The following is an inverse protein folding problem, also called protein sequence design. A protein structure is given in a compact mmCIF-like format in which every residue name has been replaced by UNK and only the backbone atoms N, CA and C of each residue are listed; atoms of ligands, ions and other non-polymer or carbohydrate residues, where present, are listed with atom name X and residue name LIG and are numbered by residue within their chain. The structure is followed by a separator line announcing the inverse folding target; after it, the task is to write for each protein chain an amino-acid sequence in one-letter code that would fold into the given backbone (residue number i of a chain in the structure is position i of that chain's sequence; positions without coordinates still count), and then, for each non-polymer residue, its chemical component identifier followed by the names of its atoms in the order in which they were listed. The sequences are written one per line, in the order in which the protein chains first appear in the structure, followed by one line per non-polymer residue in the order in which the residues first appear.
data_IF_809522921873
#
_entry.id   IF_809522921873
#
_cell.length_a   1.000
_cell.length_b   1.000
_cell.length_c   1.000
_cell.angle_alpha   90.00
_cell.angle_beta   90.00
_cell.angle_gamma   90.00
#
_symmetry.space_group_name_H-M   'P 1'
#
loop_
_entity.id
_entity.type
_entity.pdbx_description
1 polymer ?
#
# COMPACT_ATOMS: atom_id res chain seq x y z
N UNK A 1 48.83 -59.85 12.30
CA UNK A 1 47.35 -60.53 11.74
C UNK A 1 46.17 -59.75 12.89
N UNK A 2 45.71 -59.03 12.22
CA UNK A 2 44.17 -58.09 12.50
C UNK A 2 43.48 -58.46 11.45
N UNK A 3 42.35 -59.01 12.31
CA UNK A 3 40.91 -59.35 11.36
C UNK A 3 39.96 -58.22 11.31
N UNK A 4 39.90 -57.82 9.55
CA UNK A 4 38.85 -57.06 9.24
C UNK A 4 37.47 -57.08 9.76
N UNK A 5 36.57 -56.25 10.37
CA UNK A 5 35.34 -56.44 10.78
C UNK A 5 34.53 -55.80 9.77
N UNK A 6 33.48 -55.89 8.70
CA UNK A 6 33.02 -55.47 7.90
C UNK A 6 32.01 -55.54 8.37
N UNK A 7 30.89 -53.57 8.72
CA UNK A 7 30.09 -53.14 9.22
C UNK A 7 29.44 -53.10 7.55
N UNK A 8 28.08 -53.89 7.21
CA UNK A 8 27.23 -53.49 6.48
C UNK A 8 26.58 -52.15 6.83
N UNK A 9 26.89 -50.60 5.90
CA UNK A 9 25.95 -49.90 6.26
C UNK A 9 24.61 -49.95 5.43
N UNK A 10 23.94 -50.38 6.36
CA UNK A 10 21.96 -50.40 5.97
C UNK A 10 21.66 -49.11 5.52
N UNK A 11 21.03 -48.95 4.06
CA UNK A 11 20.68 -47.71 3.21
C UNK A 11 19.34 -47.52 4.31
N UNK A 12 19.08 -45.78 4.48
CA UNK A 12 17.57 -45.70 4.95
C UNK A 12 16.39 -45.57 3.76
N UNK A 13 15.78 -46.16 4.30
CA UNK A 13 14.32 -46.39 3.77
C UNK A 13 13.92 -45.37 3.16
N UNK A 14 13.30 -45.32 2.10
CA UNK A 14 12.74 -43.90 1.20
C UNK A 14 11.53 -43.35 1.91
N UNK A 15 11.33 -42.26 2.82
CA UNK A 15 10.38 -42.05 3.49
C UNK A 15 9.09 -41.41 2.57
N UNK A 16 7.70 -41.63 2.85
CA UNK A 16 6.70 -41.51 1.43
C UNK A 16 6.44 -39.86 1.59
N UNK A 17 6.93 -39.51 0.75
CA UNK A 17 7.10 -37.89 0.66
C UNK A 17 5.47 -37.56 0.22
N UNK A 18 4.75 -38.43 -0.47
CA UNK A 18 3.08 -38.58 -0.66
C UNK A 18 2.04 -38.47 0.31
N UNK A 19 2.31 -39.44 1.59
CA UNK A 19 1.53 -39.37 2.79
C UNK A 19 1.82 -38.01 3.85
N UNK A 20 3.17 -36.87 3.94
CA UNK A 20 3.33 -35.84 4.62
C UNK A 20 2.23 -35.07 3.51
N UNK A 21 2.43 -35.38 2.02
CA UNK A 21 1.49 -34.20 1.55
C UNK A 21 -0.07 -34.44 1.66
N UNK A 22 -0.33 -35.28 1.93
CA UNK A 22 -1.55 -35.96 1.89
C UNK A 22 -2.11 -35.51 3.22
N UNK A 23 -1.38 -35.33 4.46
CA UNK A 23 -1.67 -34.78 5.55
C UNK A 23 -1.28 -33.15 5.99
N UNK A 24 -0.48 -32.66 5.18
CA UNK A 24 -0.57 -31.11 5.61
C UNK A 24 -2.24 -30.87 4.44
N UNK A 25 -2.55 -31.42 3.67
CA UNK A 25 -3.85 -30.92 2.97
C UNK A 25 -5.11 -31.14 3.87
N UNK A 26 -5.03 -31.85 4.91
CA UNK A 26 -6.16 -32.51 5.68
C UNK A 26 -6.11 -30.99 7.54
N UNK A 27 -5.20 -30.25 7.33
CA UNK A 27 -5.09 -29.34 8.69
C UNK A 27 -6.25 -28.12 7.89
N UNK A 28 -7.39 -28.48 8.04
CA UNK A 28 -8.37 -27.47 7.56
C UNK A 28 -7.69 -26.05 8.08
N UNK A 29 -7.67 -24.99 7.05
CA UNK A 29 -7.21 -23.45 7.73
C UNK A 29 -7.77 -22.93 9.22
N UNK A 30 -6.92 -22.33 9.52
CA UNK A 30 -7.09 -22.14 10.85
C UNK A 30 -8.52 -21.33 10.99
N UNK A 31 -9.38 -20.99 11.55
CA UNK A 31 -10.51 -19.92 11.31
C UNK A 31 -10.62 -18.47 11.16
N UNK A 32 -9.88 -18.39 10.28
CA UNK A 32 -9.68 -16.08 10.09
C UNK A 32 -10.08 -15.73 11.48
N UNK A 33 -9.17 -14.83 12.06
CA UNK A 33 -9.93 -14.57 13.28
C UNK A 33 -10.89 -13.47 13.11
N UNK A 34 -12.58 -13.36 13.10
CA UNK A 34 -13.33 -12.33 12.89
C UNK A 34 -12.64 -11.24 13.74
N UNK A 35 -12.43 -9.84 12.99
CA UNK A 35 -12.22 -9.02 13.62
C UNK A 35 -13.33 -8.13 13.83
N UNK A 36 -13.60 -7.56 14.52
CA UNK A 36 -14.86 -6.50 15.58
C UNK A 36 -15.23 -5.71 13.73
N UNK A 37 -16.73 -6.23 12.94
CA UNK A 37 -17.00 -5.83 11.85
C UNK A 37 -17.57 -4.56 11.74
N UNK A 38 -17.14 -3.93 12.66
CA UNK A 38 -17.80 -2.62 12.92
C UNK A 38 -16.53 -1.38 12.56
N UNK A 39 -17.14 -0.91 11.86
CA UNK A 39 -16.45 0.90 11.60
C UNK A 39 -16.37 1.47 13.13
N UNK A 40 -14.99 1.76 13.23
CA UNK A 40 -15.09 2.41 14.69
C UNK A 40 -15.82 3.94 14.47
N UNK A 41 -16.22 3.83 15.41
CA UNK A 41 -17.10 5.50 15.58
C UNK A 41 -15.82 6.33 16.00
N UNK A 42 -14.92 6.32 16.35
CA UNK A 42 -13.44 7.75 16.10
C UNK A 42 -12.70 7.53 14.80
N UNK A 43 -13.35 6.83 13.76
CA UNK A 43 -12.62 7.09 12.64
C UNK A 43 -13.54 7.78 12.43
N UNK A 44 -15.02 7.26 11.96
CA UNK A 44 -16.41 7.45 11.29
C UNK A 44 -16.55 9.24 11.95
N UNK A 45 -16.01 9.57 13.64
CA UNK A 45 -16.11 11.04 13.48
C UNK A 45 -14.84 11.91 13.05
N UNK A 46 -13.52 11.07 12.96
CA UNK A 46 -12.30 12.20 12.26
C UNK A 46 -12.61 12.39 10.70
N UNK A 47 -13.77 11.55 10.19
CA UNK A 47 -14.06 11.30 8.92
C UNK A 47 -14.90 12.91 8.63
N UNK A 48 -15.68 12.55 9.53
CA UNK A 48 -17.13 13.64 9.36
C UNK A 48 -16.58 15.36 9.90
N UNK A 49 -15.41 15.09 10.70
CA UNK A 49 -15.08 16.40 11.10
C UNK A 49 -13.89 16.99 9.87
N UNK A 50 -13.76 16.05 9.66
CA UNK A 50 -12.75 16.09 7.94
C UNK A 50 -10.95 16.72 9.06
N UNK A 51 -10.78 15.35 10.00
CA UNK A 51 -10.16 15.67 10.39
C UNK A 51 -8.79 14.08 10.62
N UNK A 52 -9.47 13.16 9.04
CA UNK A 52 -8.63 12.15 8.90
C UNK A 52 -8.11 12.40 7.14
N UNK A 53 -7.25 11.72 7.27
CA UNK A 53 -6.00 11.66 6.23
C UNK A 53 -6.52 10.35 5.62
N UNK A 54 -6.99 10.20 4.16
CA UNK A 54 -6.81 9.06 3.77
C UNK A 54 -5.26 8.38 2.89
N UNK A 55 -4.57 7.50 3.07
CA UNK A 55 -3.69 6.85 2.68
C UNK A 55 -3.88 5.36 1.62
N UNK A 56 -4.14 5.78 0.28
CA UNK A 56 -4.07 5.09 -1.03
C UNK A 56 -3.34 4.68 -1.21
N UNK A 57 -3.12 3.00 -1.30
CA UNK A 57 -2.13 1.95 -2.20
C UNK A 57 -2.75 1.42 -3.57
N UNK A 58 -1.87 0.63 -4.05
CA UNK A 58 -1.85 -0.05 -5.86
C UNK A 58 -3.59 -0.42 -5.49
N UNK A 59 -3.93 -1.47 -4.61
CA UNK A 59 -5.07 -1.78 -4.66
C UNK A 59 -6.17 -1.16 -5.09
N UNK A 60 -6.29 0.13 -4.72
CA UNK A 60 -7.62 1.25 -5.21
C UNK A 60 -7.57 0.95 -6.49
N UNK A 61 -6.19 1.18 -7.51
CA UNK A 61 -5.83 1.07 -8.72
C UNK A 61 -6.47 0.14 -9.36
N UNK A 62 -5.86 -1.08 -9.07
CA UNK A 62 -5.96 -2.41 -9.37
C UNK A 62 -7.54 -2.80 -9.72
N UNK A 63 -8.21 -2.42 -8.93
CA UNK A 63 -9.86 -2.64 -9.06
C UNK A 63 -10.34 -1.83 -10.23
N UNK A 64 -9.94 -0.75 -11.17
CA UNK A 64 -10.34 -0.50 -12.41
C UNK A 64 -9.32 -1.06 -13.64
N UNK A 65 -8.61 -1.88 -13.39
CA UNK A 65 -7.98 -2.92 -14.18
C UNK A 65 -6.06 -2.36 -14.28
N UNK A 66 -6.11 -1.61 -13.47
CA UNK A 66 -4.59 -1.36 -13.49
C UNK A 66 -3.66 -2.87 -13.74
N UNK A 67 -2.48 -2.89 -14.76
CA UNK A 67 -1.68 -3.72 -14.84
C UNK A 67 -0.90 -3.91 -13.61
N UNK A 68 -0.84 -5.20 -12.86
CA UNK A 68 -0.13 -5.83 -11.67
C UNK A 68 1.30 -5.03 -12.11
N UNK A 69 1.70 -5.17 -10.63
CA UNK A 69 3.50 -4.55 -10.50
C UNK A 69 4.13 -6.66 -10.81
N UNK A 70 4.00 -7.39 -11.64
CA UNK A 70 4.81 -8.65 -11.74
C UNK A 70 4.69 -8.17 -13.64
N UNK A 71 3.44 -7.55 -14.12
CA UNK A 71 3.36 -7.34 -15.57
C UNK A 71 4.66 -6.19 -15.65
N UNK A 72 4.72 -5.33 -14.62
CA UNK A 72 5.91 -4.06 -14.59
C UNK A 72 7.50 -4.84 -14.97
N UNK A 73 7.55 -6.05 -13.52
CA UNK A 73 8.70 -6.34 -13.63
C UNK A 73 9.19 -7.14 -15.09
N UNK A 74 8.17 -8.29 -15.16
CA UNK A 74 8.04 -8.66 -17.08
C UNK A 74 8.04 -7.73 -18.02
N UNK A 75 8.37 -6.68 -17.91
CA UNK A 75 8.59 -5.42 -18.59
C UNK A 75 9.87 -5.14 -18.83
N UNK A 76 10.13 -4.71 -17.54
CA UNK A 76 11.91 -4.88 -17.38
C UNK A 76 12.85 -5.20 -17.94
N UNK A 77 12.20 -6.84 -17.37
CA UNK A 77 12.90 -8.02 -17.68
C UNK A 77 13.11 -8.11 -19.37
N UNK A 78 11.65 -7.79 -19.80
CA UNK A 78 11.86 -8.48 -21.47
C UNK A 78 12.95 -6.67 -22.07
N UNK A 79 12.87 -5.68 -21.57
CA UNK A 79 13.19 -5.12 -22.61
C UNK A 79 15.33 -5.12 -21.88
N UNK A 80 15.64 -5.56 -20.87
CA UNK A 80 16.87 -6.28 -20.89
C UNK A 80 16.97 -7.29 -21.03
N UNK A 81 16.55 -8.41 -22.02
CA UNK A 81 16.71 -9.54 -22.36
C UNK A 81 17.64 -10.59 -20.99
N UNK A 82 16.42 -10.34 -20.54
CA UNK A 82 16.46 -10.94 -18.96
C UNK A 82 15.48 -12.04 -18.99
N UNK A 83 15.70 -13.51 -18.21
CA UNK A 83 14.34 -14.17 -18.21
C UNK A 83 14.14 -14.14 -16.86
N UNK A 84 12.87 -13.82 -16.74
CA UNK A 84 12.43 -13.50 -15.58
C UNK A 84 12.29 -14.80 -14.24
N UNK A 85 12.66 -15.97 -14.80
CA UNK A 85 12.28 -16.91 -14.16
C UNK A 85 13.35 -17.32 -12.90
N UNK A 86 14.50 -17.08 -13.55
CA UNK A 86 16.35 -17.00 -13.10
C UNK A 86 16.27 -15.85 -12.26
N UNK A 87 15.76 -14.62 -12.78
CA UNK A 87 16.57 -13.33 -12.08
C UNK A 87 16.24 -13.35 -10.48
N UNK A 88 15.13 -13.27 -10.60
CA UNK A 88 14.76 -12.62 -9.39
C UNK A 88 14.76 -13.82 -7.84
N UNK A 89 16.29 -13.68 -7.67
CA UNK A 89 16.39 -14.98 -6.74
C UNK A 89 15.99 -13.91 -5.10
N UNK A 90 15.59 -14.98 -4.25
CA UNK A 90 15.02 -14.69 -2.85
C UNK A 90 15.31 -12.96 -2.36
N UNK A 91 16.30 -12.53 -2.72
CA UNK A 91 17.29 -11.28 -2.64
C UNK A 91 17.02 -10.27 -3.26
N UNK A 92 16.49 -10.65 -4.78
CA UNK A 92 16.42 -9.21 -5.43
C UNK A 92 15.18 -8.69 -5.26
N UNK A 93 14.80 -7.57 -5.56
CA UNK A 93 13.55 -6.66 -5.09
C UNK A 93 13.54 -5.70 -6.56
N UNK A 94 12.09 -5.39 -6.99
CA UNK A 94 11.34 -4.91 -8.05
C UNK A 94 12.80 -3.58 -8.14
N UNK A 95 12.66 -3.11 -7.33
CA UNK A 95 13.49 -1.97 -6.95
C UNK A 95 14.89 -2.26 -7.45
N UNK A 96 15.63 -3.01 -7.14
CA UNK A 96 16.72 -3.03 -7.75
C UNK A 96 16.99 -3.64 -9.08
N UNK A 97 15.63 -4.07 -9.79
CA UNK A 97 15.87 -4.62 -11.16
C UNK A 97 15.45 -3.21 -11.81
N UNK A 98 14.61 -2.38 -11.31
CA UNK A 98 14.80 -0.97 -11.59
C UNK A 98 15.75 0.26 -11.80
N UNK A 99 16.73 0.02 -10.44
CA UNK A 99 17.80 0.37 -10.29
C UNK A 99 18.95 0.10 -11.26
N UNK A 100 18.93 -1.35 -11.85
CA UNK A 100 19.65 -2.20 -12.88
C UNK A 100 18.90 -1.53 -14.67
N UNK A 101 17.93 -1.35 -14.49
CA UNK A 101 17.55 -1.09 -16.13
C UNK A 101 17.56 0.78 -16.15
N UNK A 102 17.73 1.44 -14.64
CA UNK A 102 18.07 2.47 -15.10
C UNK A 102 20.05 2.76 -15.68
N UNK A 103 21.10 1.62 -15.09
CA UNK A 103 21.92 2.21 -15.45
C UNK A 103 22.50 0.95 -16.97
N UNK A 104 21.65 0.09 -16.89
CA UNK A 104 21.53 -0.31 -18.71
C UNK A 104 21.50 0.67 -19.73
N UNK A 105 20.02 1.60 -19.19
CA UNK A 105 19.56 2.41 -20.23
C UNK A 105 19.48 3.65 -19.95
N UNK A 106 20.54 3.78 -19.12
CA UNK A 106 21.04 5.23 -18.79
C UNK A 106 19.99 6.59 -17.90
N UNK A 107 18.59 5.96 -17.98
CA UNK A 107 17.82 6.40 -17.93
C UNK A 107 16.41 5.59 -17.19
N UNK A 108 15.37 6.12 -16.67
CA UNK A 108 14.18 5.48 -16.70
C UNK A 108 13.41 6.05 -17.48
N UNK A 109 13.62 6.78 -18.36
CA UNK A 109 12.50 7.53 -19.37
C UNK A 109 11.79 6.26 -19.95
N UNK A 110 11.93 5.25 -21.14
CA UNK A 110 11.28 5.06 -21.32
C UNK A 110 10.48 3.78 -20.97
N UNK A 111 11.18 3.24 -19.70
CA UNK A 111 10.22 3.09 -18.69
C UNK A 111 8.98 3.77 -17.78
N UNK A 112 8.90 4.90 -17.56
CA UNK A 112 8.19 6.02 -17.21
C UNK A 112 7.01 5.94 -18.55
N UNK A 113 7.40 6.00 -19.53
CA UNK A 113 6.95 6.22 -21.65
C UNK A 113 5.71 4.75 -21.39
N UNK A 114 6.17 3.93 -20.63
CA UNK A 114 5.74 2.07 -20.94
C UNK A 114 4.59 2.92 -19.52
N UNK A 115 4.78 3.19 -18.41
CA UNK A 115 3.95 2.85 -17.55
C UNK A 115 2.62 4.53 -17.69
N UNK A 116 3.26 5.65 -18.17
CA UNK A 116 1.96 6.22 -18.22
C UNK A 116 0.93 5.99 -19.57
N UNK A 117 1.48 4.72 -20.50
CA UNK A 117 0.52 4.01 -21.52
C UNK A 117 0.05 3.26 -21.15
N UNK A 118 0.34 2.43 -20.29
CA UNK A 118 -0.06 1.03 -20.14
C UNK A 118 -1.22 1.04 -18.69
N UNK A 119 -1.13 2.11 -18.03
CA UNK A 119 -1.60 2.28 -16.42
C UNK A 119 -2.51 3.60 -16.61
N UNK A 120 -2.87 3.48 -17.95
CA UNK A 120 -3.92 4.79 -18.46
C UNK A 120 -5.67 4.19 -18.34
N UNK A 121 -6.32 4.52 -17.40
CA UNK A 121 -7.86 3.84 -17.23
C UNK A 121 -8.93 4.75 -17.79
N UNK A 122 -9.62 4.63 -18.63
CA UNK A 122 -10.25 5.52 -19.04
C UNK A 122 -11.03 5.80 -17.91
N UNK A 123 -12.03 7.08 -18.40
CA UNK A 123 -12.90 7.90 -17.37
C UNK A 123 -13.72 7.35 -16.99
N UNK A 124 -14.60 6.49 -18.01
CA UNK A 124 -16.00 6.28 -18.01
C UNK A 124 -15.66 4.99 -16.69
N UNK A 125 -14.65 3.94 -16.86
CA UNK A 125 -13.99 3.00 -15.46
C UNK A 125 -13.96 3.54 -14.46
N UNK A 126 -13.39 4.80 -14.63
CA UNK A 126 -13.13 5.31 -13.35
C UNK A 126 -14.71 5.84 -12.76
N UNK A 127 -15.38 6.57 -13.39
CA UNK A 127 -16.87 7.04 -13.18
C UNK A 127 -17.87 6.03 -12.63
N UNK A 128 -17.47 5.05 -13.19
CA UNK A 128 -18.44 3.28 -12.88
C UNK A 128 -17.76 2.98 -11.51
N UNK A 129 -16.33 3.38 -11.30
CA UNK A 129 -16.20 2.23 -9.82
C UNK A 129 -16.64 3.14 -8.70
N UNK A 130 -17.52 2.31 -7.99
CA UNK A 130 -18.09 2.69 -6.28
C UNK A 130 -16.99 2.51 -5.58
N UNK A 131 -16.21 1.99 -5.53
CA UNK A 131 -14.96 2.45 -5.10
C UNK A 131 -14.83 4.13 -4.69
N UNK A 132 -14.34 4.40 -6.07
CA UNK A 132 -13.73 5.78 -6.47
C UNK A 132 -14.62 6.53 -6.08
N UNK A 133 -16.07 6.71 -6.47
CA UNK A 133 -17.38 7.09 -5.70
C UNK A 133 -17.04 7.60 -4.26
N UNK A 134 -17.25 6.40 -3.82
CA UNK A 134 -17.34 6.20 -2.12
C UNK A 134 -16.21 7.04 -1.73
N UNK A 135 -14.67 6.60 -1.93
CA UNK A 135 -13.66 7.72 -1.89
C UNK A 135 -13.75 9.48 -1.71
N UNK A 136 -14.30 9.74 -2.87
CA UNK A 136 -14.62 11.24 -2.95
C UNK A 136 -15.95 11.55 -2.34
N UNK A 137 -17.10 10.71 -2.35
CA UNK A 137 -18.42 11.07 -1.09
C UNK A 137 -17.54 11.16 0.31
N UNK A 138 -16.80 10.75 0.47
CA UNK A 138 -16.20 10.60 2.55
C UNK A 138 -15.53 11.80 2.16
N UNK A 139 -14.68 12.89 1.36
CA UNK A 139 -14.42 14.26 1.49
C UNK A 139 -13.18 13.94 2.26
N UNK A 140 -12.45 13.33 2.19
CA UNK A 140 -11.10 13.64 2.72
C UNK A 140 -10.58 14.28 2.24
N UNK A 141 -9.58 15.62 3.52
CA UNK A 141 -9.01 16.91 3.19
C UNK A 141 -7.89 16.50 2.40
N UNK A 142 -7.37 15.58 3.21
CA UNK A 142 -6.06 15.18 2.20
C UNK A 142 -6.18 13.55 2.05
N UNK A 143 -6.30 13.10 0.68
CA UNK A 143 -5.57 11.90 0.03
C UNK A 143 -3.82 11.51 0.04
N UNK A 144 -3.82 11.08 0.63
CA UNK A 144 -2.13 10.67 0.13
C UNK A 144 -1.81 9.27 -1.30
N UNK A 145 -0.82 9.22 -1.38
CA UNK A 145 -1.04 7.91 -2.79
C UNK A 145 -0.08 7.37 -2.91
N UNK A 146 1.07 6.80 -3.18
CA UNK A 146 2.31 6.06 -4.04
C UNK A 146 1.86 5.68 -5.31
N UNK A 147 0.59 5.80 -5.62
CA UNK A 147 0.41 5.38 -6.97
C UNK A 147 0.61 6.07 -7.91
N UNK A 148 1.09 6.01 -9.01
CA UNK A 148 1.72 6.98 -9.67
C UNK A 148 0.69 7.33 -10.77
N UNK A 149 -0.90 6.56 -11.16
CA UNK A 149 -1.83 6.57 -12.30
C UNK A 149 -2.63 8.03 -11.65
N UNK A 150 -3.88 8.33 -12.58
CA UNK A 150 -4.39 9.38 -12.04
C UNK A 150 -5.73 8.93 -11.74
N UNK A 151 -6.18 7.99 -11.54
CA UNK A 151 -7.32 7.29 -11.13
C UNK A 151 -8.32 8.35 -9.81
N UNK A 152 -7.68 8.55 -8.98
CA UNK A 152 -8.44 9.40 -7.29
C UNK A 152 -8.28 10.98 -8.23
N UNK A 153 -7.43 11.36 -9.53
CA UNK A 153 -7.90 12.84 -9.65
C UNK A 153 -8.97 12.61 -10.88
N UNK A 154 -9.06 11.42 -11.74
CA UNK A 154 -10.21 11.24 -12.32
C UNK A 154 -11.60 10.97 -11.56
N UNK A 155 -11.51 10.59 -10.51
CA UNK A 155 -12.68 10.52 -9.96
C UNK A 155 -12.95 11.67 -9.38
N UNK A 156 -12.17 12.39 -8.33
CA UNK A 156 -12.81 13.99 -8.42
C UNK A 156 -12.93 14.64 -9.48
N UNK A 157 -12.71 14.76 -10.43
CA UNK A 157 -13.40 15.27 -11.80
C UNK A 157 -14.34 14.67 -12.29
N UNK A 158 -14.53 13.46 -12.21
CA UNK A 158 -16.02 13.12 -12.45
C UNK A 158 -17.19 13.49 -11.62
N UNK A 159 -16.46 13.57 -10.04
CA UNK A 159 -17.49 14.17 -9.29
C UNK A 159 -18.19 15.83 -9.03
N UNK A 160 -16.86 16.45 -10.18
CA UNK A 160 -16.81 17.79 -9.94
C UNK A 160 -16.42 18.74 -8.58
N UNK A 161 -15.45 17.13 -7.81
CA UNK A 161 -15.23 17.83 -6.97
C UNK A 161 -13.46 18.44 -7.14
N UNK A 162 -13.57 19.75 -6.77
CA UNK A 162 -12.08 20.88 -6.85
C UNK A 162 -11.31 20.23 -5.72
N UNK A 163 -9.73 19.83 -6.85
CA UNK A 163 -8.70 19.20 -5.71
C UNK A 163 -7.75 20.13 -6.09
N UNK A 164 -6.41 20.20 -5.14
CA UNK A 164 -5.17 20.11 -5.54
C UNK A 164 -4.04 19.10 -5.69
N UNK A 165 -3.28 19.10 -6.78
CA UNK A 165 -2.31 17.57 -6.83
C UNK A 165 -1.33 18.68 -6.16
N UNK A 166 -0.51 17.39 -5.32
CA UNK A 166 0.92 18.15 -4.91
C UNK A 166 1.57 17.03 -5.13
N UNK A 167 2.78 17.09 -5.92
CA UNK A 167 3.85 16.12 -6.34
C UNK A 167 4.97 16.44 -6.03
N UNK A 168 5.01 18.22 -5.48
CA UNK A 168 6.46 18.44 -5.28
C UNK A 168 6.23 19.42 -4.12
N UNK A 169 7.70 20.29 -3.70
CA UNK A 169 7.53 21.75 -2.69
C UNK A 169 6.82 22.79 -3.19
N UNK A 170 6.95 22.63 -4.89
CA UNK A 170 6.27 24.01 -5.51
C UNK A 170 4.44 23.86 -4.77
N UNK A 171 4.20 22.61 -5.48
CA UNK A 171 2.57 22.59 -5.26
C UNK A 171 2.07 22.48 -3.51
N UNK A 172 2.88 22.28 -2.50
CA UNK A 172 2.68 22.42 -1.43
C UNK A 172 1.90 23.68 -1.44
N UNK A 173 2.78 24.74 -1.62
CA UNK A 173 2.39 26.32 -1.95
C UNK A 173 0.78 26.59 -2.25
N UNK A 174 0.50 26.08 -3.43
CA UNK A 174 -0.25 26.16 -3.74
C UNK A 174 -1.92 25.59 -3.41
N UNK A 175 -2.17 24.94 -1.92
CA UNK A 175 -2.76 24.50 -1.01
C UNK A 175 -3.64 25.48 -0.47
N UNK A 176 -4.43 25.53 -0.70
CA UNK A 176 -6.26 26.53 0.12
C UNK A 176 -6.50 25.81 0.89
N UNK A 177 -7.26 26.75 1.71
CA UNK A 177 -7.82 25.87 2.79
C UNK A 177 -9.09 25.63 2.28
N UNK A 178 -10.26 24.58 2.43
CA UNK A 178 -10.94 23.72 1.85
C UNK A 178 -11.33 22.98 0.85
N UNK A 179 -10.27 23.29 0.12
CA UNK A 179 -9.89 22.43 -0.58
C UNK A 179 -9.18 20.91 -0.99
N UNK A 180 -9.71 20.21 -0.98
CA UNK A 180 -9.21 18.23 -1.02
C UNK A 180 -7.66 18.51 -1.57
N UNK A 181 -6.63 17.70 -1.22
CA UNK A 181 -5.12 17.59 -1.87
C UNK A 181 -5.03 16.34 -1.95
N UNK A 182 -4.70 15.97 -3.10
CA UNK A 182 -3.95 14.71 -3.73
C UNK A 182 -2.43 15.03 -3.78
N UNK A 183 -2.04 14.03 -2.50
CA UNK A 183 -0.39 14.26 -2.24
C UNK A 183 0.29 12.91 -3.44
N UNK A 184 0.62 12.92 -4.42
CA UNK A 184 1.60 11.71 -5.29
C UNK A 184 3.21 11.83 -4.47
N UNK A 185 2.62 10.40 -2.85
CA UNK A 185 3.76 10.38 -2.27
C UNK A 185 5.23 9.67 -3.34
N UNK A 186 4.82 9.21 -4.02
CA UNK A 186 6.24 8.54 -4.88
C UNK A 186 6.03 9.48 -6.00
N UNK A 187 5.55 10.39 -6.23
CA UNK A 187 6.01 11.20 -7.53
C UNK A 187 4.62 11.24 -8.51
N UNK A 188 4.94 11.35 -9.81
CA UNK A 188 3.71 11.83 -10.94
C UNK A 188 4.28 11.51 -11.91
N UNK A 189 3.84 11.07 -12.93
CA UNK A 189 3.93 11.06 -14.60
C UNK A 189 4.71 12.70 -14.75
N UNK A 190 4.12 13.57 -14.67
CA UNK A 190 3.96 14.84 -14.88
C UNK A 190 5.46 15.45 -14.92
N UNK A 191 6.53 14.72 -13.81
CA UNK A 191 7.57 15.41 -13.33
C UNK A 191 7.92 14.23 -12.95
N UNK A 192 9.81 13.91 -13.79
CA UNK A 192 10.45 12.64 -13.69
C UNK A 192 11.13 12.92 -12.85
N UNK A 193 11.31 13.28 -11.91
CA UNK A 193 12.09 14.14 -11.15
C UNK A 193 11.33 13.23 -9.85
N UNK A 194 10.30 13.19 -9.71
CA UNK A 194 9.59 13.01 -9.02
C UNK A 194 9.71 11.68 -8.17
N UNK A 195 9.51 10.97 -9.70
CA UNK A 195 9.17 9.20 -9.15
C UNK A 195 9.95 8.88 -8.55
N UNK A 196 9.84 7.98 -7.42
CA UNK A 196 10.48 7.06 -6.59
C UNK A 196 10.26 5.80 -6.84
N UNK A 197 11.10 5.09 -7.75
CA UNK A 197 11.13 3.49 -8.20
C UNK A 197 12.12 2.87 -8.43
N UNK A 198 13.43 3.46 -8.33
CA UNK A 198 14.64 2.55 -8.37
C UNK A 198 15.33 2.16 -6.92
N UNK A 199 16.11 1.57 -6.57
CA UNK A 199 16.43 1.30 -5.13
C UNK A 199 17.12 2.49 -4.84
N UNK A 200 18.19 3.43 -5.36
CA UNK A 200 18.95 4.86 -5.12
C UNK A 200 17.38 5.78 -4.22
N UNK A 201 16.51 6.05 -5.22
CA UNK A 201 15.35 6.77 -4.68
C UNK A 201 14.57 6.10 -3.58
N UNK A 202 14.41 5.08 -3.40
CA UNK A 202 14.16 4.30 -1.80
C UNK A 202 14.73 4.39 -1.13
N UNK A 203 15.95 4.11 -1.20
CA UNK A 203 17.12 5.40 -0.06
C UNK A 203 17.12 6.48 -0.08
N UNK A 204 17.21 6.79 -0.90
CA UNK A 204 17.43 8.43 -0.80
C UNK A 204 16.01 9.25 0.24
N UNK A 205 14.89 8.28 -0.03
CA UNK A 205 13.83 8.90 1.11
C UNK A 205 14.02 8.24 2.35
N UNK A 206 14.80 7.30 2.67
CA UNK A 206 15.34 7.15 4.22
C UNK A 206 15.94 8.05 5.00
N UNK A 207 16.34 9.47 4.63
CA UNK A 207 16.22 10.38 5.43
C UNK A 207 15.29 11.02 5.92
N UNK A 208 13.58 11.13 5.48
CA UNK A 208 12.55 11.33 5.68
C UNK A 208 12.84 12.97 5.70
N UNK A 209 13.47 13.59 4.74
CA UNK A 209 13.70 15.03 4.93
C UNK A 209 13.58 15.53 3.74
N UNK A 210 12.62 15.16 2.31
CA UNK A 210 11.59 15.58 1.33
C UNK A 210 10.46 16.34 1.90
N UNK A 211 10.95 17.81 1.18
CA UNK A 211 9.01 18.66 1.22
C UNK A 211 7.83 17.75 1.71
N UNK A 212 7.75 16.57 1.22
CA UNK A 212 5.85 15.77 1.18
C UNK A 212 6.65 14.34 2.46
N UNK A 213 7.43 14.26 2.71
CA UNK A 213 8.06 13.93 3.86
C UNK A 213 7.29 13.99 4.90
N UNK A 214 8.06 15.65 4.94
CA UNK A 214 7.66 16.24 6.49
C UNK A 214 6.24 16.91 5.91
N UNK A 215 5.99 17.27 5.16
CA UNK A 215 4.55 17.55 4.72
C UNK A 215 3.69 15.93 5.62
N UNK A 216 3.68 15.08 5.13
CA UNK A 216 3.20 13.94 5.89
C UNK A 216 3.03 14.17 7.07
N UNK A 217 4.32 14.32 7.99
CA UNK A 217 4.51 13.95 9.05
C UNK A 217 3.59 14.96 9.93
N UNK A 218 4.07 16.31 9.52
CA UNK A 218 3.45 17.55 9.92
C UNK A 218 1.43 17.03 10.10
N UNK A 219 0.93 16.25 8.87
CA UNK A 219 -0.29 16.10 8.49
C UNK A 219 -0.94 14.91 9.74
N UNK A 220 -0.05 13.98 10.25
CA UNK A 220 -0.11 13.05 10.55
C UNK A 220 0.07 13.09 12.18
N UNK A 221 0.82 13.86 12.65
CA UNK A 221 1.23 14.21 13.82
C UNK A 221 -0.45 14.61 14.33
N UNK A 222 -0.93 15.46 13.49
CA UNK A 222 -2.61 16.10 14.58
C UNK A 222 -3.64 15.10 13.58
N UNK A 223 -3.44 14.34 13.21
CA UNK A 223 -4.85 13.70 12.06
C UNK A 223 -4.84 12.22 12.01
N UNK A 224 -5.93 11.81 11.95
CA UNK A 224 -6.40 10.36 11.95
C UNK A 224 -6.16 10.04 10.38
N UNK A 225 -5.48 8.80 10.51
CA UNK A 225 -4.89 8.39 9.37
C UNK A 225 -5.69 6.88 9.04
N UNK A 226 -6.05 7.13 7.79
CA UNK A 226 -7.09 5.90 7.23
C UNK A 226 -5.98 4.77 5.99
N UNK A 227 -5.02 3.64 6.04
CA UNK A 227 -4.56 3.41 4.87
C UNK A 227 -5.50 2.38 4.35
N UNK A 228 -5.58 2.60 2.38
CA UNK A 228 -6.63 1.47 2.02
C UNK A 228 -5.96 0.93 1.09
N UNK A 229 -6.19 0.13 0.85
CA UNK A 229 -5.31 -0.70 -0.59
C UNK A 229 -3.92 -0.54 -0.34
N UNK A 230 -3.64 -1.06 0.87
CA UNK A 230 -2.22 -0.90 0.36
C UNK A 230 -1.84 -2.53 2.06
N UNK A 231 -0.37 -2.77 0.82
CA UNK A 231 -0.21 -4.54 1.44
C UNK A 231 0.54 -3.97 2.95
N UNK A 232 1.02 -3.08 3.02
CA UNK A 232 1.86 -2.10 4.50
C UNK A 232 2.98 -3.47 4.04
N UNK A 233 3.92 -3.44 3.05
CA UNK A 233 5.00 -4.30 2.41
C UNK A 233 5.97 -2.92 2.27
N UNK A 234 5.90 -2.00 1.89
CA UNK A 234 6.90 -0.79 1.60
C UNK A 234 7.16 -0.39 2.91
N UNK A 235 8.62 -0.98 2.72
CA UNK A 235 9.69 -0.07 3.66
C UNK A 235 9.69 0.65 4.42
N UNK A 236 9.48 2.03 2.89
CA UNK A 236 9.51 3.30 3.73
C UNK A 236 8.49 3.90 4.36
N UNK A 237 6.78 3.30 4.45
CA UNK A 237 5.92 4.04 4.88
C UNK A 237 5.70 2.97 6.19
N UNK A 238 6.02 1.67 6.28
CA UNK A 238 6.47 1.11 7.28
C UNK A 238 7.57 1.64 8.58
N UNK A 239 8.88 2.11 8.10
CA UNK A 239 9.62 3.10 8.87
C UNK A 239 9.39 4.38 9.14
N UNK A 240 8.31 5.26 8.30
CA UNK A 240 7.76 6.25 8.73
C UNK A 240 6.60 6.27 10.09
N UNK A 241 5.97 5.48 9.49
CA UNK A 241 4.62 5.24 10.48
C UNK A 241 5.46 4.46 11.93
N UNK A 242 6.75 4.21 11.96
CA UNK A 242 7.42 3.54 13.10
C UNK A 242 8.28 4.76 13.87
N UNK A 243 8.60 6.11 12.80
CA UNK A 243 8.81 7.10 13.18
C UNK A 243 8.13 8.10 14.16
N UNK A 244 7.10 7.64 13.20
CA UNK A 244 5.56 8.78 14.22
C UNK A 244 5.66 8.08 15.50
N UNK A 245 5.09 6.47 15.08
CA UNK A 245 5.01 6.45 16.80
C UNK A 245 6.36 6.18 18.02
N UNK A 246 7.49 6.69 17.38
CA UNK A 246 8.64 6.81 18.88
C UNK A 246 8.21 8.23 18.90
N UNK A 247 8.31 9.35 18.20
CA UNK A 247 7.88 10.47 18.31
C UNK A 247 6.80 10.74 19.33
N UNK A 248 5.52 9.94 19.52
CA UNK A 248 4.70 10.39 20.34
C UNK A 248 5.45 9.50 21.52
N UNK A 249 5.77 8.35 21.15
CA UNK A 249 6.43 7.58 22.60
C UNK A 249 7.38 8.61 23.58
N UNK A 250 8.38 9.42 22.55
CA UNK A 250 9.12 10.27 23.30
C UNK A 250 8.22 11.42 23.89
N UNK A 251 7.64 11.94 23.24
CA UNK A 251 6.72 13.06 23.76
C UNK A 251 6.23 13.38 25.30
N UNK A 252 5.79 11.91 25.93
CA UNK A 252 5.09 11.76 27.24
C UNK A 252 4.07 11.37 26.54
N UNK A 253 3.33 12.09 25.73
CA UNK A 253 1.40 12.18 25.22
C UNK A 253 1.11 10.94 24.21
N UNK A 254 1.61 9.80 24.80
CA UNK A 254 1.53 8.98 23.61
C UNK A 254 0.07 8.25 23.73
N UNK A 255 -0.17 8.75 24.63
CA UNK A 255 -2.16 8.10 24.75
C UNK A 255 -2.78 9.55 23.72
N UNK A 256 -2.37 10.54 23.95
CA UNK A 256 -3.04 11.70 22.90
C UNK A 256 -3.42 12.00 21.26
N UNK A 257 -2.55 10.73 21.31
CA UNK A 257 -2.11 9.98 19.74
C UNK A 257 -3.27 10.33 19.04
N UNK A 258 -3.45 10.74 17.74
CA UNK A 258 -4.20 10.10 17.05
C UNK A 258 -4.77 9.46 16.39
N UNK A 259 -5.84 8.42 16.52
CA UNK A 259 -5.28 6.94 16.03
C UNK A 259 -5.39 6.79 14.60
N UNK A 260 -4.49 5.75 13.96
CA UNK A 260 -4.21 4.96 13.01
C UNK A 260 -5.18 3.52 12.71
N UNK A 261 -5.31 3.64 11.09
CA UNK A 261 -6.51 2.49 11.14
C UNK A 261 -5.96 2.08 9.85
N UNK A 262 -5.95 0.29 9.15
CA UNK A 262 -5.56 0.24 7.71
C UNK A 262 -6.45 -1.06 7.38
N UNK A 263 -7.15 -1.08 6.49
CA UNK A 263 -7.66 -1.66 5.79
C UNK A 263 -6.90 -2.81 5.47
N UNK A 264 -7.37 -4.42 5.80
CA UNK A 264 -6.58 -5.47 5.40
C UNK A 264 -7.66 -6.59 4.75
N UNK A 265 -7.88 -6.47 3.69
CA UNK A 265 -8.92 -8.00 3.18
C UNK A 265 -8.62 -9.12 4.03
N UNK A 266 -7.37 -9.34 3.74
CA UNK A 266 -6.73 -10.73 3.86
C UNK A 266 -5.69 -10.73 5.55
N UNK A 267 -5.90 -9.88 6.66
CA UNK A 267 -5.59 -9.77 7.55
C UNK A 267 -4.07 -10.78 8.09
N UNK A 268 -3.19 -11.10 8.10
CA UNK A 268 -1.68 -11.72 8.85
C UNK A 268 -1.70 -11.32 10.01
N UNK A 269 -2.07 -12.81 11.12
CA UNK A 269 -1.77 -12.23 12.60
C UNK A 269 -0.40 -11.69 12.70
N UNK A 270 0.74 -11.95 12.39
CA UNK A 270 1.94 -11.44 12.97
C UNK A 270 2.07 -10.29 12.07
N UNK A 271 1.67 -9.50 11.19
CA UNK A 271 1.96 -8.25 10.76
C UNK A 271 0.51 -7.30 11.23
N UNK A 272 -0.27 -7.84 11.79
CA UNK A 272 -1.37 -7.30 12.65
C UNK A 272 -0.76 -6.89 13.57
N UNK A 273 -0.24 -7.84 14.67
CA UNK A 273 0.64 -7.64 15.69
C UNK A 273 1.53 -6.56 16.04
N UNK A 274 2.48 -6.53 14.54
CA UNK A 274 3.14 -5.18 14.78
C UNK A 274 2.71 -3.82 14.36
N UNK A 275 1.07 -4.17 13.86
CA UNK A 275 0.90 -2.53 13.71
C UNK A 275 0.00 -2.18 14.41
N UNK A 276 -0.54 -3.45 15.53
CA UNK A 276 -1.10 -2.81 16.61
C UNK A 276 -0.28 -2.05 18.01
N UNK A 277 0.98 -2.73 17.75
CA UNK A 277 1.70 -2.25 18.75
C UNK A 277 2.56 -1.16 18.27
N UNK A 278 2.72 -0.77 17.06
CA UNK A 278 2.97 0.95 16.67
C UNK A 278 1.37 1.79 16.76
N UNK A 279 0.53 1.28 17.39
CA UNK A 279 -0.67 1.82 17.74
C UNK A 279 -1.94 2.33 16.15
N UNK A 280 -1.52 1.31 15.14
CA UNK A 280 -2.15 1.22 14.23
C UNK A 280 -3.39 0.10 13.62
N UNK A 281 -5.02 0.27 14.15
CA UNK A 281 -5.75 -0.60 14.14
C UNK A 281 -5.89 -1.16 13.36
N UNK A 282 -5.80 -2.54 12.96
CA UNK A 282 -6.16 -3.25 11.70
C UNK A 282 -7.63 -3.41 11.56
N UNK A 283 -8.63 -2.83 9.92
CA UNK A 283 -9.79 -3.15 9.97
C UNK A 283 -10.24 -4.67 8.74
N UNK A 284 -10.78 -5.11 8.91
CA UNK A 284 -11.30 -6.40 7.66
C UNK A 284 -12.79 -6.01 7.50
N UNK A 285 -12.65 -6.74 6.34
CA UNK A 285 -14.62 -6.64 5.58
C UNK A 285 -14.55 -8.01 5.85
N UNK A 286 -15.90 -8.47 5.41
CA UNK A 286 -16.36 -9.54 5.55
C UNK A 286 -16.40 -10.57 4.28
N UNK A 287 -16.15 -9.41 3.06
CA UNK A 287 -15.83 -11.07 1.88
C UNK A 287 -14.31 -11.14 1.64
N UNK A 288 -14.34 -12.32 1.27
CA UNK A 288 -12.95 -12.70 0.70
C UNK A 288 -11.87 -12.50 -0.65
N UNK A 289 -13.52 -11.94 -1.22
CA UNK A 289 -12.97 -10.78 -2.47
C UNK A 289 -12.50 -9.34 -1.75
N UNK A 290 -10.93 -9.32 -2.13
CA UNK A 290 -10.65 -7.82 -1.80
C UNK A 290 -11.04 -6.58 -2.39
N UNK A 291 -11.89 -6.47 -3.28
CA UNK A 291 -12.39 -5.47 -4.23
C UNK A 291 -13.60 -5.18 -3.30
N UNK A 292 -14.99 -6.11 -3.48
CA UNK A 292 -15.86 -6.09 -2.86
C UNK A 292 -15.65 -6.04 -0.86
N UNK A 293 -14.77 -6.89 -0.22
CA UNK A 293 -14.42 -6.52 1.30
C UNK A 293 -13.90 -4.56 1.39
N UNK A 294 -13.45 -4.29 0.52
CA UNK A 294 -12.84 -2.60 0.73
C UNK A 294 -13.69 -2.00 0.23
N UNK A 295 -14.51 -2.09 -0.76
CA UNK A 295 -16.10 -1.36 -1.40
C UNK A 295 -17.36 -1.61 -0.40
N UNK A 296 -17.45 -2.62 0.51
CA UNK A 296 -18.03 -2.84 1.41
C UNK A 296 -17.96 -1.79 2.99
N UNK A 297 -16.59 -2.00 3.42
CA UNK A 297 -15.81 -1.24 4.45
C UNK A 297 -16.10 0.18 3.99
N UNK A 298 -15.79 0.85 3.01
CA UNK A 298 -15.64 2.47 2.82
C UNK A 298 -17.20 2.87 2.57
N UNK A 299 -18.55 1.70 1.89
CA UNK A 299 -19.55 2.00 2.43
C UNK A 299 -20.56 2.42 3.59
N UNK A 300 -19.81 0.96 4.23
CA UNK A 300 -20.41 1.22 5.67
C UNK A 300 -19.99 2.27 6.52
N UNK A 301 -18.72 2.72 6.22
CA UNK A 301 -17.35 3.80 6.66
C UNK A 301 -18.77 5.16 6.53
N UNK A 302 -18.98 5.74 5.44
CA UNK A 302 -20.16 6.26 4.64
C UNK A 302 -21.20 6.59 5.00
N UNK A 303 -22.07 5.46 5.70
CA UNK A 303 -22.92 5.36 6.52
C UNK A 303 -23.18 5.84 7.51
N UNK A 304 -22.03 4.97 8.34
CA UNK A 304 -21.48 5.32 9.87
C UNK A 304 -21.63 6.33 10.30
N UNK A 305 -20.57 7.60 8.94
CA UNK A 305 -20.41 9.21 9.15
C UNK A 305 -21.99 9.50 8.96
N UNK A 306 -22.98 9.19 8.27
CA UNK A 306 -24.23 9.86 8.35
C UNK A 306 -24.81 9.65 9.55
N UNK A 307 -25.29 8.29 9.87
CA UNK A 307 -25.18 8.23 11.69
C UNK A 307 -25.09 9.43 12.78
N UNK A 308 -23.56 9.53 12.17
CA UNK A 308 -23.07 10.77 13.71
C UNK A 308 -23.97 11.89 13.64
N UNK A 309 -24.46 12.26 12.09
CA UNK A 309 -25.32 13.63 11.63
C UNK A 309 -26.61 13.62 12.39
N UNK A 310 -27.39 12.36 12.88
CA UNK A 310 -28.58 12.34 13.83
C UNK A 310 -28.35 12.21 15.19
#
# INVERSE_FOLDING_TARGET
VVKATNKTKRRPRPVDSAKRRARARKRGAAPTPHIDEAVPDELALAVKERHAILFAGAGLSMNVGLPSWQEFIDHMAQELGLDTDNLLGPAASYHTLAEYYRIKQGSIGALRSWMDRNWKVSDEKVRASKMHALLVELDFPIVYTTNYDRNIEAAFAAHKRDFVKVANARDIAKTREGVAQIVKFHGDFEDDNSLVVTETDYFNRLAFDSPLDLKFRSDALGKTVLFIGYSMTDMNIRLLLHNLWRTWQASGYAKDRPKSFVFMARPNLMQKAVLEQWGITPLSGESDDPEEALTGFLAALKKRVAELED
#
